data_IF_208543572865
#
_entry.id   IF_208543572865
#
_cell.length_a   1.000
_cell.length_b   1.000
_cell.length_c   1.000
_cell.angle_alpha   90.00
_cell.angle_beta   90.00
_cell.angle_gamma   90.00
#
_symmetry.space_group_name_H-M   'P 1'
#
loop_
_entity.id
_entity.type
_entity.pdbx_description
1 polymer ?
#
# COMPACT_ATOMS: atom_id res chain seq x y z
N UNK A 1 -2.49 34.02 22.00
CA UNK A 1 -2.82 33.57 20.37
C UNK A 1 -1.65 33.07 20.07
N UNK A 2 -1.60 31.74 19.19
CA UNK A 2 -0.63 30.76 19.11
C UNK A 2 -0.50 30.82 17.58
N UNK A 3 -0.42 30.55 16.56
CA UNK A 3 -0.75 29.95 15.11
C UNK A 3 -0.11 28.49 15.15
N UNK A 4 -1.52 27.85 15.39
CA UNK A 4 -1.03 25.87 15.20
C UNK A 4 -0.51 26.07 13.19
N UNK A 5 0.56 25.84 13.37
CA UNK A 5 0.76 25.25 11.73
C UNK A 5 0.21 23.46 11.75
N UNK A 6 -0.83 23.14 11.25
CA UNK A 6 -0.79 21.68 10.92
C UNK A 6 -0.17 21.16 9.19
N UNK A 7 1.28 21.22 9.45
CA UNK A 7 1.69 20.39 8.67
C UNK A 7 1.86 19.14 8.38
N UNK A 8 0.88 19.00 7.53
CA UNK A 8 0.61 17.43 7.36
C UNK A 8 -1.29 17.04 6.87
N UNK A 9 -1.82 16.56 6.12
CA UNK A 9 -3.26 16.92 5.65
C UNK A 9 -3.90 16.38 6.83
N UNK A 10 -5.09 17.09 6.76
CA UNK A 10 -6.23 16.66 8.08
C UNK A 10 -7.09 15.63 7.79
N UNK A 11 -6.49 15.00 6.47
CA UNK A 11 -7.58 14.16 5.91
C UNK A 11 -7.15 12.31 5.82
N UNK A 12 -8.00 11.77 6.42
CA UNK A 12 -7.67 10.55 7.08
C UNK A 12 -7.16 9.53 5.10
N UNK A 13 -6.11 9.19 5.49
CA UNK A 13 -5.65 7.91 3.99
C UNK A 13 -6.98 7.20 3.76
N UNK A 14 -7.12 6.68 2.61
CA UNK A 14 -8.02 5.67 2.13
C UNK A 14 -8.08 4.41 2.55
N UNK A 15 -9.19 3.94 3.22
CA UNK A 15 -9.17 2.63 3.70
C UNK A 15 -8.82 1.95 1.89
N UNK A 16 -8.03 1.05 1.97
CA UNK A 16 -7.93 0.71 0.82
C UNK A 16 -8.36 -1.38 0.36
N UNK A 17 -9.16 -1.46 -0.84
CA UNK A 17 -9.86 -3.08 -0.52
C UNK A 17 -8.59 -3.77 -1.29
N UNK A 18 -8.05 -4.79 -0.60
CA UNK A 18 -7.11 -5.64 -1.16
C UNK A 18 -7.52 -7.25 -1.33
N UNK A 19 -6.90 -8.21 -2.49
CA UNK A 19 -6.89 -9.18 -2.65
C UNK A 19 -6.01 -10.04 -2.78
N UNK A 20 -5.76 -11.30 -2.46
CA UNK A 20 -4.25 -12.26 -2.89
C UNK A 20 -4.74 -12.93 -4.08
N UNK A 21 -3.77 -13.81 -4.90
CA UNK A 21 -4.53 -14.81 -5.66
C UNK A 21 -3.01 -15.54 -5.09
N UNK A 22 -2.52 -16.71 -5.03
CA UNK A 22 -3.77 -17.47 -3.76
C UNK A 22 -4.37 -16.60 -2.64
N UNK A 23 -5.42 -17.01 -2.16
CA UNK A 23 -6.20 -16.15 -1.13
C UNK A 23 -5.37 -16.00 0.24
N UNK A 24 -4.40 -17.22 0.15
CA UNK A 24 -3.66 -17.19 1.64
C UNK A 24 -1.87 -17.19 0.73
N UNK A 25 -0.89 -15.89 1.23
CA UNK A 25 0.36 -16.15 0.46
C UNK A 25 1.10 -17.23 0.95
N UNK A 26 1.68 -17.68 -0.34
CA UNK A 26 2.55 -19.32 0.87
C UNK A 26 3.73 -18.66 0.37
N UNK A 27 4.98 -19.41 1.77
CA UNK A 27 6.22 -18.73 1.42
C UNK A 27 7.04 -18.94 0.61
N UNK A 28 7.80 -18.08 0.20
CA UNK A 28 8.85 -17.51 -0.60
C UNK A 28 8.08 -18.03 -2.89
N UNK A 29 6.67 -18.02 -2.69
CA UNK A 29 6.30 -17.98 -3.97
C UNK A 29 5.55 -16.80 -4.20
N UNK A 30 5.29 -16.18 -5.75
CA UNK A 30 5.05 -14.95 -6.08
C UNK A 30 3.51 -15.02 -5.46
N UNK A 31 2.91 -14.35 -5.28
CA UNK A 31 1.32 -13.73 -4.81
C UNK A 31 0.77 -12.92 -5.70
N UNK A 32 -0.43 -12.73 -6.45
CA UNK A 32 -0.68 -11.53 -7.43
C UNK A 32 -1.84 -11.20 -5.95
N UNK A 33 -1.53 -9.61 -6.12
CA UNK A 33 -2.25 -8.39 -5.14
C UNK A 33 -3.13 -7.41 -5.44
N UNK A 34 -4.18 -7.35 -6.18
CA UNK A 34 -5.03 -6.61 -6.29
C UNK A 34 -5.43 -5.14 -5.41
N UNK A 35 -5.09 -4.55 -5.81
CA UNK A 35 -4.88 -3.43 -4.86
C UNK A 35 -5.98 -1.66 -5.25
N UNK A 36 -6.94 -1.51 -4.82
CA UNK A 36 -8.74 -0.82 -5.45
C UNK A 36 -8.90 0.09 -4.13
N UNK A 37 -9.38 1.12 -4.40
CA UNK A 37 -9.19 2.13 -3.75
C UNK A 37 -9.85 3.56 -5.00
N UNK A 38 -10.40 4.49 -3.69
CA UNK A 38 -11.22 6.11 -4.11
C UNK A 38 -10.61 6.85 -3.45
N UNK A 39 -9.46 7.50 -4.40
CA UNK A 39 -8.52 8.36 -3.50
C UNK A 39 -8.80 10.08 -2.81
N UNK A 40 -8.86 10.86 -1.92
CA UNK A 40 -9.08 12.03 -2.03
C UNK A 40 -7.98 12.89 -2.69
N UNK A 41 -6.75 12.23 -3.01
CA UNK A 41 -5.81 13.08 -3.61
C UNK A 41 -5.35 12.11 -5.11
N UNK A 42 -4.97 13.07 -5.86
CA UNK A 42 -4.21 12.52 -7.18
C UNK A 42 -2.98 11.60 -6.63
N UNK A 43 -3.34 10.80 -7.65
CA UNK A 43 -2.12 9.38 -7.97
C UNK A 43 -1.64 9.66 -9.38
N UNK A 44 -0.23 10.16 -8.67
CA UNK A 44 1.01 10.67 -9.51
C UNK A 44 2.14 9.59 -9.74
N UNK A 45 2.74 10.36 -10.91
CA UNK A 45 4.26 9.44 -10.99
C UNK A 45 5.15 9.10 -9.86
N UNK A 46 4.45 10.39 -9.04
CA UNK A 46 5.59 10.15 -7.52
C UNK A 46 4.62 9.44 -6.31
N UNK A 47 3.85 9.07 -6.55
CA UNK A 47 3.12 8.03 -5.59
C UNK A 47 3.88 6.08 -6.27
N UNK A 48 3.85 5.58 -5.01
CA UNK A 48 4.65 4.39 -5.08
C UNK A 48 3.18 3.77 -3.95
N UNK A 49 3.14 2.25 -4.09
CA UNK A 49 2.60 1.40 -3.67
C UNK A 49 3.53 0.69 -3.01
N UNK A 50 4.02 0.51 -1.26
CA UNK A 50 4.71 0.16 -0.89
C UNK A 50 3.54 -1.46 -0.14
N UNK A 51 4.35 -2.70 -0.12
CA UNK A 51 3.40 -3.90 0.34
C UNK A 51 5.03 -4.43 1.40
N UNK A 52 4.47 -4.87 2.68
CA UNK A 52 5.19 -5.21 3.86
C UNK A 52 4.79 -6.64 4.51
N UNK A 53 5.57 -7.60 4.46
CA UNK A 53 4.64 -8.49 5.44
C UNK A 53 5.75 -8.51 6.58
N UNK A 54 4.80 -8.29 7.77
CA UNK A 54 5.61 -7.46 9.28
C UNK A 54 5.41 -8.89 10.25
N UNK A 55 5.79 -8.60 11.92
CA UNK A 55 5.58 -9.75 12.64
C UNK A 55 4.38 -8.88 13.08
N UNK A 56 4.22 -9.90 14.33
CA UNK A 56 3.09 -9.13 15.43
C UNK A 56 3.46 -7.76 16.38
N UNK A 57 4.64 -7.15 16.09
CA UNK A 57 5.62 -6.08 16.54
C UNK A 57 5.62 -5.07 15.54
N UNK A 58 5.32 -5.49 14.23
CA UNK A 58 5.52 -4.18 13.05
C UNK A 58 6.67 -4.11 12.43
N UNK A 59 7.37 -5.27 12.80
CA UNK A 59 8.87 -5.38 12.48
C UNK A 59 8.81 -6.39 11.11
N UNK A 60 8.92 -6.08 9.84
CA UNK A 60 9.81 -5.96 8.59
C UNK A 60 10.37 -7.55 8.04
N UNK A 61 9.30 -8.54 7.82
CA UNK A 61 9.66 -9.90 7.36
C UNK A 61 11.00 -10.22 6.41
N UNK A 62 10.79 -9.62 5.69
CA UNK A 62 11.76 -8.82 4.39
C UNK A 62 11.56 -7.56 4.06
N UNK A 63 12.38 -7.21 3.02
CA UNK A 63 12.38 -6.33 2.40
C UNK A 63 11.23 -5.87 1.68
N UNK A 64 10.59 -4.61 2.09
CA UNK A 64 9.10 -4.48 1.57
C UNK A 64 9.31 -4.29 0.17
N UNK A 65 8.42 -4.61 -0.85
CA UNK A 65 8.20 -4.49 -1.69
C UNK A 65 7.46 -3.11 -2.69
N UNK A 66 8.53 -2.46 -3.39
CA UNK A 66 8.10 -0.81 -3.70
C UNK A 66 7.98 -1.03 -5.17
N UNK A 67 6.94 0.01 -5.51
CA UNK A 67 6.28 -0.52 -7.18
C UNK A 67 5.61 0.78 -7.30
N UNK A 68 5.62 1.72 -8.23
CA UNK A 68 4.95 3.15 -8.80
C UNK A 68 3.46 2.34 -8.83
N UNK A 69 2.78 3.56 -8.24
CA UNK A 69 1.33 3.42 -7.89
C UNK A 69 0.63 3.32 -9.26
N UNK A 70 1.75 3.81 -10.49
CA UNK A 70 0.78 4.47 -11.47
C UNK A 70 2.03 4.08 -12.67
N UNK A 71 1.78 3.04 -13.80
CA UNK A 71 2.49 2.87 -14.79
C UNK A 71 2.23 3.25 -16.49
N UNK A 72 2.89 3.62 -17.14
CA UNK A 72 2.01 4.07 -18.25
C UNK A 72 2.01 4.96 -18.78
N UNK A 73 1.32 5.59 -20.20
CA UNK A 73 0.96 7.08 -20.36
C UNK A 73 -0.13 7.40 -20.44
N UNK A 74 -0.74 8.14 -19.59
CA UNK A 74 -1.73 8.91 -18.99
C UNK A 74 -1.56 8.48 -17.56
N UNK A 75 -0.57 8.70 -16.69
CA UNK A 75 -0.45 8.87 -15.30
C UNK A 75 -0.49 9.68 -14.47
N UNK A 76 -2.09 10.20 -14.52
CA UNK A 76 -2.56 10.77 -13.52
C UNK A 76 -3.93 10.05 -13.11
N UNK A 77 -4.42 9.59 -12.17
CA UNK A 77 -5.49 9.18 -11.45
C UNK A 77 -5.94 10.30 -11.17
N UNK A 78 -7.52 11.17 -11.38
CA UNK A 78 -7.81 11.89 -9.98
C UNK A 78 -8.44 11.55 -8.75
N UNK A 79 -8.05 12.98 -7.94
CA UNK A 79 -8.94 12.57 -6.83
C UNK A 79 -10.76 12.39 -6.98
N UNK A 80 -11.13 11.46 -6.35
CA UNK A 80 -12.37 10.61 -6.60
C UNK A 80 -12.63 9.68 -7.66
N UNK A 81 -11.18 9.31 -8.27
CA UNK A 81 -11.75 8.27 -9.47
C UNK A 81 -11.38 6.88 -8.77
N UNK A 82 -11.74 5.77 -9.57
CA UNK A 82 -11.78 4.44 -8.98
C UNK A 82 -10.06 4.27 -9.73
N UNK A 83 -9.28 3.82 -8.39
CA UNK A 83 -8.18 3.20 -8.84
C UNK A 83 -8.13 1.42 -8.36
N UNK A 84 -7.56 1.09 -9.64
CA UNK A 84 -7.12 -0.35 -9.62
C UNK A 84 -5.98 -0.60 -9.93
N UNK A 85 -5.34 -1.49 -8.92
CA UNK A 85 -3.61 -2.11 -9.23
C UNK A 85 -3.47 -3.49 -9.49
N UNK A 86 -3.25 -4.19 -10.07
CA UNK A 86 -2.45 -5.69 -10.15
C UNK A 86 -0.93 -5.59 -9.89
N UNK A 87 -0.30 -6.42 -9.18
CA UNK A 87 0.77 -6.30 -8.66
C UNK A 87 1.31 -7.55 -8.38
N UNK A 88 2.51 -8.27 -8.95
CA UNK A 88 2.75 -9.90 -7.97
C UNK A 88 3.80 -8.94 -7.18
N UNK A 89 3.90 -10.16 -6.33
CA UNK A 89 4.86 -9.63 -5.32
C UNK A 89 5.39 -11.04 -4.47
N UNK A 90 6.77 -11.07 -4.10
CA UNK A 90 7.63 -12.05 -3.94
C UNK A 90 7.00 -12.32 -1.89
N UNK A 91 6.40 -13.32 -1.22
CA UNK A 91 6.49 -13.72 0.03
C UNK A 91 7.12 -13.99 0.50
N UNK A 92 7.76 -13.81 1.65
CA UNK A 92 9.29 -14.02 2.58
C UNK A 92 9.61 -16.03 2.84
N UNK A 93 10.39 -16.24 2.52
CA UNK A 93 10.93 -17.78 2.51
C UNK A 93 10.21 -18.09 3.86
N UNK A 94 9.33 -17.49 5.07
CA UNK A 94 9.23 -18.00 6.07
C UNK A 94 7.81 -16.91 6.26
N UNK A 95 6.66 -17.58 6.45
CA UNK A 95 5.75 -17.00 6.80
C UNK A 95 5.36 -17.66 8.76
N UNK A 96 5.82 -16.74 9.60
CA UNK A 96 5.34 -17.07 10.98
C UNK A 96 3.92 -17.19 10.87
N UNK A 97 3.09 -17.59 12.00
CA UNK A 97 1.82 -17.91 12.54
C UNK A 97 1.05 -16.29 12.71
N UNK A 98 1.94 -15.03 13.20
CA UNK A 98 1.47 -14.13 13.22
C UNK A 98 1.82 -13.06 12.12
N UNK A 99 1.68 -13.13 10.65
CA UNK A 99 2.13 -12.54 10.03
C UNK A 99 1.30 -11.51 9.55
N UNK A 100 1.28 -10.12 9.60
CA UNK A 100 0.56 -9.35 8.96
C UNK A 100 0.66 -8.49 7.60
N UNK A 101 -0.22 -8.35 6.71
CA UNK A 101 0.41 -7.88 5.73
C UNK A 101 -0.18 -6.23 5.80
N UNK A 102 1.08 -5.15 5.51
CA UNK A 102 0.79 -3.85 5.73
C UNK A 102 1.28 -3.41 4.28
N UNK A 103 0.05 -2.59 3.69
CA UNK A 103 0.16 -2.22 2.50
C UNK A 103 -0.19 -0.30 2.21
N UNK A 104 0.59 0.48 1.88
CA UNK A 104 0.77 1.59 2.17
C UNK A 104 0.59 2.31 0.43
N UNK A 105 -0.03 3.34 0.05
CA UNK A 105 0.32 3.96 -0.84
C UNK A 105 0.52 5.68 -0.43
N UNK A 106 1.44 6.49 -1.18
CA UNK A 106 2.19 7.93 -0.78
C UNK A 106 2.97 7.97 -2.13
N UNK A 107 3.86 9.32 -1.20
CA UNK A 107 4.91 9.45 -1.87
C UNK A 107 6.23 9.84 -0.37
N UNK A 108 7.54 9.82 -0.87
CA UNK A 108 8.94 9.41 -0.19
C UNK A 108 8.61 10.95 1.13
N UNK A 109 7.57 11.83 0.83
CA UNK A 109 7.59 13.02 1.50
C UNK A 109 6.68 12.91 2.75
N UNK A 110 6.14 11.65 3.46
CA UNK A 110 5.57 11.49 4.32
C UNK A 110 4.16 11.18 4.08
N UNK A 111 3.40 11.64 2.79
CA UNK A 111 2.36 11.94 2.19
C UNK A 111 1.49 10.53 2.03
N UNK A 112 0.81 10.15 3.09
CA UNK A 112 -0.01 8.76 2.98
C UNK A 112 -1.51 8.94 2.34
N UNK A 113 -1.72 8.63 1.19
CA UNK A 113 -3.16 8.48 1.03
C UNK A 113 -3.95 7.73 0.70
N UNK A 114 -3.81 6.03 0.97
CA UNK A 114 -4.09 4.87 1.41
C UNK A 114 -3.46 3.96 1.98
N UNK A 115 -4.05 3.76 3.04
CA UNK A 115 -3.55 1.91 3.47
C UNK A 115 -4.80 1.26 4.03
N UNK A 116 -3.74 -0.16 3.89
CA UNK A 116 -4.81 -1.43 3.62
C UNK A 116 -4.01 -2.53 4.92
N UNK A 117 -4.48 -3.32 5.91
CA UNK A 117 -3.77 -3.67 6.88
C UNK A 117 -4.95 -4.87 6.77
N UNK A 118 -4.13 -6.40 6.66
CA UNK A 118 -4.76 -7.77 6.18
C UNK A 118 -3.72 -8.80 7.43
N UNK A 119 -4.55 -9.27 8.08
CA UNK A 119 -4.28 -10.28 8.64
C UNK A 119 -4.43 -11.79 8.38
N UNK A 120 -3.07 -12.37 8.28
CA UNK A 120 -3.28 -13.62 7.93
C UNK A 120 -3.45 -14.77 8.89
#
# INVERSE_FOLDING_TARGET
MGTVYTYGSIIPPTKLQVTFSPEVPVAGQMDEVTISGKFTKDITENTELVVAFIDSNGAALADPTKLPACTGSGCSIKAGEQYTQTVEIQAPDSIPHSTDIFIVMGNSKTDVIGCAYVKL
#
